data_IF_000411912774
#
_entry.id   IF_000411912774
#
_cell.length_a   1.000
_cell.length_b   1.000
_cell.length_c   1.000
_cell.angle_alpha   90.00
_cell.angle_beta   90.00
_cell.angle_gamma   90.00
#
_symmetry.space_group_name_H-M   'P 1'
#
loop_
_entity.id
_entity.type
_entity.pdbx_description
1 polymer ?
#
# COMPACT_ATOMS: atom_id res chain seq x y z
N UNK A 1 -2.75 7.68 -21.72
CA UNK A 1 -3.79 7.08 -20.39
C UNK A 1 -5.02 7.33 -20.32
N UNK A 2 -6.03 6.68 -20.21
CA UNK A 2 -7.15 7.07 -20.55
C UNK A 2 -7.77 7.80 -20.00
N UNK A 3 -7.25 8.78 -19.03
CA UNK A 3 -7.48 10.36 -18.76
C UNK A 3 -6.59 10.88 -18.75
N UNK A 4 -5.59 11.01 -19.49
CA UNK A 4 -4.31 11.98 -19.60
C UNK A 4 -3.84 12.35 -18.27
N UNK A 5 -4.30 11.76 -16.82
CA UNK A 5 -3.58 11.27 -15.80
C UNK A 5 -2.72 10.01 -15.87
N UNK A 6 -1.63 9.68 -14.71
CA UNK A 6 -0.84 8.90 -14.18
C UNK A 6 -1.61 8.66 -12.70
N UNK A 7 -1.17 7.62 -12.10
CA UNK A 7 -1.29 5.97 -12.97
C UNK A 7 -1.99 5.27 -14.15
N UNK A 8 -1.07 4.86 -14.94
CA UNK A 8 -2.29 3.60 -15.23
C UNK A 8 -1.71 2.52 -15.53
N UNK A 9 -2.32 1.53 -15.60
CA UNK A 9 -2.14 -0.11 -15.87
C UNK A 9 -2.61 -0.34 -17.23
N UNK A 10 -1.67 -1.05 -17.58
CA UNK A 10 -2.20 -2.05 -18.68
C UNK A 10 -1.74 -3.48 -18.83
N UNK A 11 -3.49 -3.58 -18.40
CA UNK A 11 -3.29 -5.61 -18.46
C UNK A 11 -4.39 -6.04 -19.28
N UNK A 12 -3.82 -7.27 -19.10
CA UNK A 12 -4.68 -8.06 -20.89
C UNK A 12 -5.23 -6.71 -21.96
N UNK A 13 -3.77 -6.44 -22.48
CA UNK A 13 -4.71 -4.59 -23.98
C UNK A 13 -5.65 -3.93 -22.90
N UNK A 14 -5.91 -3.97 -22.05
CA UNK A 14 -7.00 -2.87 -21.24
C UNK A 14 -5.83 -2.25 -20.60
N UNK A 15 -6.78 -0.59 -20.68
CA UNK A 15 -6.13 0.43 -19.85
C UNK A 15 -6.72 0.84 -19.25
N UNK A 16 -6.39 0.71 -17.41
CA UNK A 16 -6.89 1.41 -16.55
C UNK A 16 -6.09 2.26 -15.91
N UNK A 17 -7.11 3.18 -15.70
CA UNK A 17 -6.66 4.75 -14.88
C UNK A 17 -7.00 4.79 -13.20
N UNK A 18 -6.96 6.00 -12.96
CA UNK A 18 -7.30 5.94 -11.34
C UNK A 18 -6.49 5.03 -10.56
N UNK A 19 -5.59 5.89 -9.50
CA UNK A 19 -4.60 4.98 -8.61
C UNK A 19 -5.57 3.99 -7.55
N UNK A 20 -6.59 4.69 -7.04
CA UNK A 20 -7.38 3.49 -5.89
C UNK A 20 -8.17 2.78 -6.85
N UNK A 21 -8.38 2.87 -8.18
CA UNK A 21 -9.37 1.44 -8.89
C UNK A 21 -8.17 0.53 -9.14
N UNK A 22 -7.11 1.04 -9.41
CA UNK A 22 -6.27 -0.17 -10.33
C UNK A 22 -6.13 -0.93 -8.99
N UNK A 23 -5.50 -0.19 -8.16
CA UNK A 23 -5.06 -0.61 -6.12
C UNK A 23 -6.28 -1.74 -6.11
N UNK A 24 -7.56 -1.10 -6.05
CA UNK A 24 -8.23 -1.64 -5.87
C UNK A 24 -9.22 -2.98 -6.72
N UNK A 25 -8.42 -3.33 -7.92
CA UNK A 25 -8.70 -4.23 -8.95
C UNK A 25 -7.47 -5.58 -9.23
N UNK A 26 -6.39 -4.97 -8.63
CA UNK A 26 -5.29 -5.61 -8.31
C UNK A 26 -5.83 -6.61 -6.55
N UNK A 27 -5.88 -5.88 -5.77
CA UNK A 27 -6.27 -6.47 -4.65
C UNK A 27 -7.23 -7.53 -5.07
N UNK A 28 -8.19 -7.45 -5.75
CA UNK A 28 -9.39 -8.55 -5.96
C UNK A 28 -8.87 -9.54 -7.17
N UNK A 29 -8.07 -9.20 -7.94
CA UNK A 29 -7.22 -10.53 -8.70
C UNK A 29 -6.36 -11.22 -7.26
N UNK A 30 -5.79 -10.54 -6.74
CA UNK A 30 -4.64 -11.52 -5.64
C UNK A 30 -5.03 -11.90 -4.57
N UNK A 31 -6.63 -11.60 -4.24
CA UNK A 31 -7.41 -11.98 -3.05
C UNK A 31 -7.02 -11.17 -1.94
N UNK A 32 -6.51 -9.95 -1.99
CA UNK A 32 -6.29 -8.97 -1.33
C UNK A 32 -7.35 -7.91 -0.67
N UNK A 33 -8.19 -7.81 -0.95
CA UNK A 33 -9.28 -6.77 -1.02
C UNK A 33 -10.39 -7.07 0.22
N UNK A 34 -10.36 -8.57 0.68
CA UNK A 34 -11.55 -8.71 1.74
C UNK A 34 -10.63 -8.11 3.20
N UNK A 35 -11.91 -6.43 3.27
CA UNK A 35 -11.60 -5.71 4.74
C UNK A 35 -12.17 -7.04 5.80
N UNK A 36 -10.90 -7.23 6.95
CA UNK A 36 -11.28 -7.89 8.39
C UNK A 36 -12.37 -7.24 8.95
N UNK A 37 -13.82 -7.61 8.81
CA UNK A 37 -14.77 -7.33 9.90
C UNK A 37 -14.95 -8.72 10.84
N UNK A 38 -14.28 -9.94 10.92
CA UNK A 38 -14.47 -10.30 12.33
C UNK A 38 -12.46 -11.18 12.29
N UNK A 39 -12.78 -11.02 13.71
CA UNK A 39 -11.27 -12.13 14.38
C UNK A 39 -10.67 -13.14 13.89
N UNK A 40 -9.67 -13.41 13.69
CA UNK A 40 -8.73 -14.46 13.51
C UNK A 40 -9.10 -15.33 12.33
N UNK A 41 -8.16 -16.05 11.35
CA UNK A 41 -6.55 -16.58 11.49
C UNK A 41 -6.08 -15.79 10.48
N UNK A 42 -4.28 -15.67 10.87
CA UNK A 42 -3.17 -15.15 9.57
C UNK A 42 -3.59 -13.55 9.53
N UNK A 43 -1.70 -13.70 9.50
CA UNK A 43 -1.01 -12.39 9.45
C UNK A 43 -1.14 -11.56 7.66
N UNK A 44 -2.35 -11.72 7.23
CA UNK A 44 -2.86 -11.19 5.45
C UNK A 44 -2.63 -9.52 5.77
N UNK A 45 -1.50 -9.50 4.81
CA UNK A 45 -1.35 -8.07 4.78
C UNK A 45 -2.56 -7.42 3.63
N UNK A 46 -3.63 -6.55 4.26
CA UNK A 46 -4.72 -6.13 3.04
C UNK A 46 -4.03 -5.09 2.05
N UNK A 47 -4.87 -4.59 0.76
CA UNK A 47 -4.75 -3.28 0.26
C UNK A 47 -4.79 -1.94 1.13
N UNK A 48 -5.60 -2.23 2.29
CA UNK A 48 -5.64 -1.12 3.33
C UNK A 48 -4.62 -1.12 4.46
N UNK A 49 -3.95 -1.85 4.20
CA UNK A 49 -2.59 -1.89 5.22
C UNK A 49 -1.60 -1.36 4.30
N UNK A 50 -1.56 -1.90 3.12
CA UNK A 50 -0.48 -1.07 2.15
C UNK A 50 -0.57 0.36 1.76
N UNK A 51 -1.85 0.56 1.62
CA UNK A 51 -1.98 2.13 1.53
C UNK A 51 -1.73 2.79 2.67
N UNK A 52 -2.44 2.63 3.71
CA UNK A 52 -1.79 3.09 4.81
C UNK A 52 -0.73 3.56 5.77
N UNK A 53 0.40 2.12 4.96
CA UNK A 53 2.32 2.01 5.39
C UNK A 53 2.89 3.18 4.04
N UNK A 54 2.31 3.25 3.06
CA UNK A 54 2.55 4.18 2.07
C UNK A 54 2.49 5.82 2.05
N UNK A 55 1.44 6.12 2.64
CA UNK A 55 1.06 7.45 3.37
C UNK A 55 1.60 7.67 4.44
N UNK A 56 1.64 7.12 5.15
CA UNK A 56 2.47 7.19 6.53
C UNK A 56 3.85 7.67 6.22
N UNK A 57 4.14 6.69 5.30
CA UNK A 57 5.66 7.19 4.95
C UNK A 57 5.93 8.23 4.21
N UNK A 58 5.31 8.76 3.41
CA UNK A 58 5.04 9.97 2.73
C UNK A 58 4.83 11.37 4.24
N UNK A 59 4.04 11.03 4.97
CA UNK A 59 4.30 11.59 6.43
C UNK A 59 5.60 11.98 6.65
N UNK A 60 5.42 10.98 7.11
CA UNK A 60 7.30 10.88 7.93
C UNK A 60 8.45 11.30 7.22
N UNK A 61 8.50 11.08 5.72
CA UNK A 61 9.56 12.38 5.38
C UNK A 61 8.94 13.45 5.62
N UNK A 62 7.77 13.77 5.35
CA UNK A 62 7.73 15.29 5.01
C UNK A 62 7.79 16.12 6.73
N UNK A 63 7.24 15.27 7.45
CA UNK A 63 7.65 15.50 9.32
C UNK A 63 7.49 14.50 9.92
N UNK A 64 9.31 14.37 10.04
CA UNK A 64 9.28 13.48 10.87
C UNK A 64 8.48 13.62 12.54
N UNK A 65 8.01 12.90 13.51
CA UNK A 65 7.52 13.16 14.30
C UNK A 65 5.66 13.27 14.11
N UNK A 66 5.13 13.06 12.87
CA UNK A 66 3.91 13.52 12.60
C UNK A 66 2.18 12.20 13.11
N UNK A 67 3.73 10.97 12.96
CA UNK A 67 3.19 9.74 13.30
C UNK A 67 3.73 9.55 15.02
N UNK A 68 4.04 9.88 15.70
CA UNK A 68 4.91 10.19 17.07
C UNK A 68 3.72 9.37 18.41
N UNK A 69 2.86 10.33 18.26
CA UNK A 69 1.45 10.25 19.17
C UNK A 69 0.56 8.66 18.64
N UNK A 70 0.54 7.88 17.79
CA UNK A 70 -0.21 6.73 17.15
C UNK A 70 0.69 5.62 17.01
N UNK A 71 0.94 4.79 18.09
CA UNK A 71 1.27 3.48 18.18
C UNK A 71 1.07 2.25 17.70
N UNK A 72 -0.04 2.65 17.66
CA UNK A 72 -0.91 1.15 17.09
C UNK A 72 -0.40 1.42 15.34
N UNK A 73 -0.33 2.71 14.67
CA UNK A 73 0.00 2.77 13.34
C UNK A 73 1.33 2.84 13.06
N UNK A 74 2.41 3.10 13.94
CA UNK A 74 3.28 2.56 14.01
C UNK A 74 3.49 1.17 14.25
N UNK A 75 3.16 0.42 14.78
CA UNK A 75 2.63 -1.34 15.24
C UNK A 75 2.37 -1.73 13.27
N UNK A 76 1.68 -1.29 13.08
CA UNK A 76 1.28 -1.35 11.84
C UNK A 76 1.83 -1.37 10.55
N UNK A 77 2.43 -0.18 10.62
CA UNK A 77 3.64 -0.02 9.50
C UNK A 77 4.52 -0.83 9.23
N UNK A 78 5.28 -1.26 11.26
CA UNK A 78 6.01 -2.50 11.07
C UNK A 78 5.95 -3.49 10.95
N UNK A 79 4.69 -3.69 11.02
CA UNK A 79 4.29 -5.26 11.01
C UNK A 79 4.17 -5.21 8.83
N UNK A 80 3.45 -4.58 8.39
CA UNK A 80 3.98 -4.60 6.84
C UNK A 80 5.29 -4.22 6.22
N UNK A 81 6.07 -3.75 6.84
CA UNK A 81 7.33 -3.86 6.62
C UNK A 81 8.29 -4.85 6.36
N UNK A 82 8.14 -5.70 7.73
CA UNK A 82 8.84 -6.86 7.64
C UNK A 82 7.89 -7.69 7.41
N UNK A 83 7.14 -7.77 6.34
CA UNK A 83 6.59 -8.41 5.46
C UNK A 83 7.45 -9.25 4.30
N UNK A 84 8.05 -10.23 4.17
CA UNK A 84 9.25 -11.22 3.54
C UNK A 84 9.17 -10.11 1.90
N UNK A 85 7.47 -10.20 1.25
CA UNK A 85 7.73 -9.87 -0.03
C UNK A 85 7.39 -7.88 -0.23
N UNK A 86 7.46 -7.62 1.09
CA UNK A 86 7.57 -5.59 1.01
C UNK A 86 8.63 -5.40 1.14
N UNK A 87 9.43 -5.94 2.36
CA UNK A 87 10.83 -5.81 3.16
C UNK A 87 11.93 -6.33 1.50
N UNK A 88 11.41 -7.19 0.89
CA UNK A 88 12.66 -6.97 -0.79
C UNK A 88 12.00 -6.05 -1.71
N UNK A 89 11.00 -5.42 -1.87
CA UNK A 89 10.25 -4.64 -2.15
C UNK A 89 10.73 -3.25 -1.98
N UNK A 90 11.28 -3.34 -0.90
CA UNK A 90 11.65 -1.41 0.37
C UNK A 90 13.35 -2.09 -0.34
N UNK A 91 13.94 -3.11 -0.07
CA UNK A 91 15.43 -3.01 -0.79
C UNK A 91 16.00 -2.95 -1.92
N UNK A 92 15.02 -2.87 -2.78
CA UNK A 92 15.04 -2.10 -4.61
C UNK A 92 14.67 -0.93 -5.07
N UNK A 93 13.70 -0.75 -4.67
CA UNK A 93 13.11 0.74 -4.70
C UNK A 93 14.01 1.59 -4.67
N UNK A 94 13.73 2.57 -5.26
CA UNK A 94 14.28 3.81 -5.85
C UNK A 94 14.12 4.83 -4.53
N UNK A 95 14.84 5.37 -3.86
CA UNK A 95 14.96 6.33 -3.10
C UNK A 95 14.32 7.67 -3.73
N UNK A 96 12.83 7.98 -3.54
CA UNK A 96 12.50 9.36 -4.20
C UNK A 96 12.28 10.05 -2.99
N UNK A 97 11.96 11.50 -3.25
CA UNK A 97 11.33 12.17 -2.23
C UNK A 97 10.18 12.45 -2.33
N UNK A 98 9.00 11.57 -3.11
CA UNK A 98 7.65 11.63 -3.01
C UNK A 98 7.42 10.23 -3.99
#
# INVERSE_FOLDING_TARGET
>A
TPFGQLPCLVYKDKRYGQSSAIASFLAREFAMAKARFESDEAKKVTLADLAVFDITETVNKTKADATAAFPLLQKLCKNVAEHPNVKKYLATRKDTPF
#
